data_IF_921429981640
#
_entry.id   IF_921429981640
#
_cell.length_a   1.000
_cell.length_b   1.000
_cell.length_c   1.000
_cell.angle_alpha   90.00
_cell.angle_beta   90.00
_cell.angle_gamma   90.00
#
_symmetry.space_group_name_H-M   'P 1'
#
loop_
_entity.id
_entity.type
_entity.pdbx_description
1 polymer ?
#
# COMPACT_ATOMS: atom_id res chain seq x y z
N UNK A 1 9.89 -2.75 12.78
CA UNK A 1 8.58 -3.66 12.47
C UNK A 1 7.68 -3.25 11.63
N UNK A 2 7.82 -2.80 10.29
CA UNK A 2 5.99 -1.95 10.34
C UNK A 2 5.42 -2.68 10.43
N UNK A 3 4.43 -2.21 11.53
CA UNK A 3 3.33 -3.28 12.34
C UNK A 3 2.13 -2.98 11.64
N UNK A 4 1.02 -4.35 11.29
CA UNK A 4 0.00 -4.22 10.46
C UNK A 4 -0.66 -3.00 10.46
N UNK A 5 -0.22 -2.05 11.21
CA UNK A 5 -1.53 -1.13 11.86
C UNK A 5 -0.95 0.20 11.07
N UNK A 6 0.31 -0.45 11.05
CA UNK A 6 1.12 1.23 9.60
C UNK A 6 0.74 0.94 8.43
N UNK A 7 0.66 -0.40 7.93
CA UNK A 7 -0.22 -0.86 6.70
C UNK A 7 -1.27 -0.48 6.67
N UNK A 8 -2.02 -0.44 7.83
CA UNK A 8 -3.91 -0.11 8.01
C UNK A 8 -3.63 1.23 7.63
N UNK A 9 -2.86 2.43 8.42
CA UNK A 9 -3.28 3.58 8.06
C UNK A 9 -2.29 4.24 6.77
N UNK A 10 -1.23 3.57 6.15
CA UNK A 10 -1.00 3.23 4.62
C UNK A 10 -1.82 3.03 3.87
N UNK A 11 -2.57 2.02 4.20
CA UNK A 11 -3.90 1.24 3.80
C UNK A 11 -5.14 2.20 3.49
N UNK A 12 -5.12 2.72 4.81
CA UNK A 12 -6.56 3.81 5.08
C UNK A 12 -5.87 4.99 3.66
N UNK A 13 -4.77 4.93 3.68
CA UNK A 13 -3.72 5.92 2.75
C UNK A 13 -4.05 5.46 1.00
N UNK A 14 -4.18 4.11 1.20
CA UNK A 14 -4.21 3.32 0.21
C UNK A 14 -5.34 2.71 -0.30
N UNK A 15 -6.67 3.41 0.47
CA UNK A 15 -8.07 2.62 0.23
C UNK A 15 -8.38 3.94 -0.11
N UNK A 16 -7.44 4.94 -0.10
CA UNK A 16 -8.37 6.43 -0.61
C UNK A 16 -7.60 6.34 -1.73
N UNK A 17 -6.61 6.24 -2.46
CA UNK A 17 -6.20 6.08 -3.56
C UNK A 17 -7.02 5.34 -4.55
N UNK A 18 -8.21 5.91 -5.47
CA UNK A 18 -9.01 5.22 -6.69
C UNK A 18 -9.06 5.83 -7.77
N UNK A 19 -8.99 5.99 -8.57
CA UNK A 19 -9.80 6.06 -9.68
C UNK A 19 -9.77 8.00 -10.02
N UNK A 20 -9.60 8.58 -8.99
CA UNK A 20 -9.46 10.36 -9.16
C UNK A 20 -8.39 10.95 -9.02
N UNK A 21 -8.18 12.02 -9.06
CA UNK A 21 -6.83 12.84 -9.03
C UNK A 21 -6.20 12.04 -7.62
N UNK A 22 -5.00 11.81 -8.48
CA UNK A 22 -3.62 11.68 -6.84
C UNK A 22 -3.82 12.67 -6.03
N UNK A 23 -3.91 13.88 -7.16
CA UNK A 23 -3.43 15.36 -6.18
C UNK A 23 -4.51 15.45 -5.36
N UNK A 24 -5.55 15.28 -5.61
CA UNK A 24 -7.31 15.38 -4.57
C UNK A 24 -7.49 14.65 -3.15
N UNK A 25 -6.78 13.06 -3.99
CA UNK A 25 -6.45 12.27 -2.64
C UNK A 25 -5.49 12.94 -1.41
N UNK A 26 -3.89 13.49 -2.09
CA UNK A 26 -3.01 13.96 -1.31
C UNK A 26 -3.98 14.70 -0.68
N UNK A 27 -4.77 16.03 -1.31
CA UNK A 27 -5.27 17.08 -0.41
C UNK A 27 -5.86 17.01 0.49
N UNK A 28 -6.51 16.17 -0.04
CA UNK A 28 -8.12 15.64 1.28
C UNK A 28 -7.36 15.53 2.52
N UNK A 29 -6.76 14.40 2.39
CA UNK A 29 -5.68 14.02 3.60
C UNK A 29 -4.44 14.61 4.53
N UNK A 30 -4.11 15.62 3.62
CA UNK A 30 -2.74 16.54 4.05
C UNK A 30 -3.91 17.58 4.74
N UNK A 31 -5.52 17.82 4.49
CA UNK A 31 -5.96 19.07 4.96
C UNK A 31 -6.40 18.30 6.26
N UNK A 32 -7.01 17.40 6.28
CA UNK A 32 -7.46 16.62 7.50
C UNK A 32 -6.21 16.47 8.75
N UNK A 33 -4.92 16.05 8.01
CA UNK A 33 -3.74 15.49 8.93
C UNK A 33 -3.07 16.88 9.51
N UNK A 34 -3.29 18.37 8.39
CA UNK A 34 -3.17 19.92 9.56
C UNK A 34 -4.08 20.30 10.41
N UNK A 35 -5.75 19.49 9.96
CA UNK A 35 -6.63 19.73 10.76
C UNK A 35 -6.37 19.45 12.38
N UNK A 36 -5.66 18.04 12.07
CA UNK A 36 -5.86 17.32 13.42
C UNK A 36 -4.29 17.12 14.12
N UNK A 37 -3.29 18.50 13.65
CA UNK A 37 -2.07 18.15 14.42
C UNK A 37 -0.97 16.87 13.73
N UNK A 38 -1.60 16.53 12.86
CA UNK A 38 -0.81 15.36 12.00
C UNK A 38 0.09 15.72 10.99
N UNK A 39 1.68 15.54 11.43
CA UNK A 39 2.84 15.97 10.54
C UNK A 39 2.65 14.45 9.74
N UNK A 40 2.95 14.99 8.23
CA UNK A 40 2.78 13.88 7.55
C UNK A 40 4.40 13.35 7.61
N UNK A 41 5.27 14.23 7.79
CA UNK A 41 6.69 13.77 8.01
C UNK A 41 6.64 12.32 8.70
N UNK A 42 5.61 12.40 9.60
CA UNK A 42 5.93 10.92 10.58
C UNK A 42 5.66 10.37 10.53
N UNK A 43 4.40 9.97 8.79
CA UNK A 43 4.22 8.75 8.40
C UNK A 43 5.52 8.20 7.77
N UNK A 44 6.42 8.90 7.54
CA UNK A 44 7.79 8.35 6.74
C UNK A 44 8.99 7.84 7.84
N UNK A 45 8.74 8.09 8.77
CA UNK A 45 9.36 7.75 10.39
C UNK A 45 8.70 6.32 10.97
N UNK A 46 7.44 6.03 10.60
CA UNK A 46 6.90 4.51 11.55
C UNK A 46 6.68 3.35 10.56
N UNK A 47 8.21 2.69 11.15
CA UNK A 47 8.56 1.91 10.83
C UNK A 47 7.98 1.08 12.12
N UNK A 48 7.70 1.63 12.97
CA UNK A 48 7.64 0.98 14.61
C UNK A 48 6.22 1.55 15.04
N UNK A 49 5.45 2.26 14.51
CA UNK A 49 4.17 2.35 15.29
C UNK A 49 3.56 1.29 15.84
N UNK A 50 3.36 0.87 17.01
CA UNK A 50 2.64 -0.41 17.77
C UNK A 50 0.85 0.02 17.71
N UNK A 51 0.51 1.65 17.93
CA UNK A 51 -0.53 2.18 17.96
C UNK A 51 -0.94 3.26 17.69
N UNK A 52 -1.91 3.69 16.45
CA UNK A 52 -2.54 5.26 16.01
C UNK A 52 -2.89 6.14 16.88
N UNK A 53 -1.68 6.95 17.35
CA UNK A 53 -2.23 8.07 17.98
C UNK A 53 -3.65 8.88 17.99
N UNK A 54 -4.17 9.26 18.68
CA UNK A 54 -5.32 10.28 18.22
C UNK A 54 -5.47 11.07 17.35
N UNK A 55 -4.35 12.26 16.93
CA UNK A 55 -4.36 12.91 15.29
C UNK A 55 -4.54 12.16 14.72
N UNK A 56 -3.90 10.26 14.44
CA UNK A 56 -4.37 9.62 13.29
C UNK A 56 -5.37 9.72 13.17
N UNK A 57 -6.34 8.61 14.45
CA UNK A 57 -7.52 8.18 14.17
C UNK A 57 -8.60 9.50 13.86
N UNK A 58 -8.55 10.65 13.83
CA UNK A 58 -9.38 11.49 13.98
C UNK A 58 -8.60 12.44 11.83
N UNK A 59 -7.46 12.17 12.04
CA UNK A 59 -7.30 12.38 10.37
C UNK A 59 -7.95 11.29 9.56
N UNK A 60 -8.15 10.10 9.73
CA UNK A 60 -8.46 9.05 9.21
C UNK A 60 -9.93 9.16 9.30
N UNK A 61 -10.86 9.52 9.95
CA UNK A 61 -12.37 10.32 10.40
C UNK A 61 -12.83 11.08 9.24
N UNK A 62 -12.09 11.95 9.60
CA UNK A 62 -12.06 13.08 8.72
C UNK A 62 -12.19 13.02 7.07
N UNK A 63 -10.83 11.91 6.79
CA UNK A 63 -10.97 11.91 5.56
C UNK A 63 -11.74 11.30 4.83
N UNK A 64 -12.51 10.12 5.82
CA UNK A 64 -13.82 9.71 5.66
C UNK A 64 -15.29 10.19 5.14
N UNK A 65 -14.88 11.29 6.34
CA UNK A 65 -16.43 12.26 6.16
C UNK A 65 -16.32 12.91 4.82
N UNK A 66 -14.57 13.40 4.71
CA UNK A 66 -14.93 14.57 3.39
C UNK A 66 -15.03 13.37 2.07
N UNK A 67 -15.05 12.36 1.93
CA UNK A 67 -15.28 11.20 1.10
C UNK A 67 -16.63 10.79 0.50
N UNK A 68 -17.59 11.44 1.60
CA UNK A 68 -18.64 10.86 1.99
C UNK A 68 -18.82 9.09 1.91
N UNK A 69 -17.88 8.91 2.67
CA UNK A 69 -17.89 6.90 2.96
C UNK A 69 -18.25 6.95 4.54
N UNK A 70 -17.80 8.17 5.26
CA UNK A 70 -19.26 8.14 6.51
C UNK A 70 -19.74 9.73 6.91
N UNK A 71 -20.99 9.53 7.23
CA UNK A 71 -21.93 10.33 6.66
C UNK A 71 -22.82 10.67 8.21
N UNK A 72 -23.13 11.20 8.88
CA UNK A 72 -23.65 11.41 10.64
C UNK A 72 -23.11 10.01 11.74
N UNK A 73 -21.90 9.70 11.27
CA UNK A 73 -21.46 8.09 11.93
C UNK A 73 -21.67 7.17 11.13
N UNK A 74 -22.55 7.00 10.11
CA UNK A 74 -23.15 6.24 9.61
C UNK A 74 -21.92 5.77 8.26
N UNK A 75 -21.34 4.30 8.01
CA UNK A 75 -20.45 3.95 6.56
C UNK A 75 -21.77 3.87 5.37
N UNK A 76 -21.41 4.73 4.68
CA UNK A 76 -21.63 4.09 3.26
C UNK A 76 -21.43 3.42 2.43
N UNK A 77 -22.03 2.57 2.47
CA UNK A 77 -21.80 0.98 2.20
C UNK A 77 -21.57 1.22 0.24
N UNK A 78 -22.25 1.68 -0.13
CA UNK A 78 -22.82 2.05 -1.50
C UNK A 78 -21.08 2.30 -2.09
N UNK A 79 -20.59 3.37 -0.99
CA UNK A 79 -19.26 3.98 -1.58
C UNK A 79 -18.26 3.58 -1.10
N UNK A 80 -18.25 2.37 -0.10
CA UNK A 80 -17.14 1.41 -0.29
C UNK A 80 -17.42 0.31 -1.55
N UNK A 81 -18.24 -0.37 -1.52
CA UNK A 81 -18.44 -1.04 -2.74
C UNK A 81 -18.52 -0.57 -3.92
N UNK A 82 -18.07 0.93 -4.55
CA UNK A 82 -17.35 1.11 -5.90
C UNK A 82 -16.56 1.42 -5.94
N UNK A 83 -15.35 1.13 -4.48
CA UNK A 83 -13.57 0.95 -4.82
C UNK A 83 -13.38 0.37 -5.00
N UNK A 84 -13.93 -0.24 -5.91
CA UNK A 84 -12.96 -1.72 -6.69
C UNK A 84 -11.97 -2.05 -6.50
N UNK A 85 -10.27 -1.13 -6.99
CA UNK A 85 -9.42 -1.44 -6.43
C UNK A 85 -9.13 -1.30 -4.67
N UNK A 86 -9.70 -0.52 -3.86
CA UNK A 86 -10.00 -0.97 -2.38
C UNK A 86 -10.22 -2.45 -2.26
N UNK A 87 -10.85 -3.17 -3.13
CA UNK A 87 -11.87 -4.32 -3.10
C UNK A 87 -11.10 -5.36 -3.16
N UNK A 88 -10.41 -5.04 -3.96
CA UNK A 88 -9.23 -6.35 -4.78
C UNK A 88 -8.06 -6.60 -3.92
N UNK A 89 -7.75 -5.29 -2.51
CA UNK A 89 -6.89 -5.52 -1.39
C UNK A 89 -7.69 -6.28 -0.34
N UNK A 90 -8.67 -7.39 -0.62
CA UNK A 90 -9.07 -7.89 0.40
C UNK A 90 -9.37 -9.35 0.16
N UNK A 91 -9.14 -10.41 0.80
CA UNK A 91 -8.97 -11.91 0.51
C UNK A 91 -10.34 -12.58 0.55
N UNK A 92 -11.39 -11.48 1.27
CA UNK A 92 -12.76 -11.75 1.29
C UNK A 92 -13.35 -10.66 1.25
N UNK A 93 -14.20 -10.30 0.22
CA UNK A 93 -14.86 -9.13 -0.28
C UNK A 93 -16.09 -9.18 0.72
N UNK A 94 -16.86 -10.38 0.49
CA UNK A 94 -18.41 -10.23 1.31
C UNK A 94 -18.06 -10.26 2.69
N UNK A 95 -17.24 -11.04 3.17
CA UNK A 95 -16.79 -10.48 4.58
C UNK A 95 -16.60 -9.32 5.25
N UNK A 96 -15.45 -8.68 4.19
CA UNK A 96 -15.37 -7.42 4.30
C UNK A 96 -16.66 -6.69 4.64
N UNK A 97 -17.04 -6.64 3.19
CA UNK A 97 -18.40 -5.59 3.22
C UNK A 97 -20.04 -6.09 4.27
N UNK A 98 -19.40 -7.26 5.09
CA UNK A 98 -20.68 -7.71 6.03
C UNK A 98 -20.04 -7.15 7.21
N UNK A 99 -18.80 -7.47 7.96
CA UNK A 99 -18.07 -6.36 8.63
C UNK A 99 -18.17 -5.12 8.57
N UNK A 100 -18.07 -4.24 7.70
CA UNK A 100 -18.04 -2.99 7.39
C UNK A 100 -19.05 -2.36 7.72
N UNK A 101 -20.41 -3.26 7.15
CA UNK A 101 -22.05 -3.08 7.37
C UNK A 101 -22.22 -3.36 8.94
N UNK A 102 -21.95 -4.09 9.68
CA UNK A 102 -21.84 -3.96 11.16
C UNK A 102 -21.41 -3.09 11.91
N UNK A 103 -20.34 -2.25 11.55
CA UNK A 103 -19.78 -1.13 12.01
C UNK A 103 -20.82 -0.22 12.36
N UNK A 104 -20.93 -0.15 13.96
CA UNK A 104 -22.18 0.84 14.81
C UNK A 104 -21.34 1.92 14.41
N UNK A 105 -22.26 3.37 14.57
CA UNK A 105 -22.04 4.74 15.16
C UNK A 105 -20.70 5.32 15.27
N UNK A 106 -19.82 5.37 14.18
CA UNK A 106 -18.50 6.34 14.37
C UNK A 106 -18.46 7.19 14.49
N UNK A 107 -18.99 8.20 15.86
CA UNK A 107 -18.66 9.41 16.11
C UNK A 107 -17.53 9.75 16.51
N UNK A 108 -16.67 9.49 17.77
CA UNK A 108 -15.36 9.66 17.93
C UNK A 108 -14.40 9.33 16.99
N UNK A 109 -13.34 10.10 17.22
CA UNK A 109 -11.93 9.03 16.28
C UNK A 109 -11.70 7.65 16.71
N UNK A 110 -11.60 7.77 17.89
CA UNK A 110 -11.41 6.21 18.46
C UNK A 110 -12.42 4.94 17.67
N UNK A 111 -13.65 5.71 17.61
CA UNK A 111 -14.15 4.74 16.62
C UNK A 111 -14.49 4.40 15.10
N UNK A 112 -13.13 5.01 14.70
CA UNK A 112 -12.41 4.44 13.38
C UNK A 112 -11.41 3.05 14.06
N UNK A 113 -11.21 2.81 14.89
CA UNK A 113 -10.78 1.36 15.59
C UNK A 113 -11.59 0.18 14.74
N UNK A 114 -12.52 0.15 14.86
CA UNK A 114 -13.47 -0.52 14.16
C UNK A 114 -13.22 -0.90 12.95
N UNK A 115 -13.45 0.18 11.96
CA UNK A 115 -13.00 0.64 10.75
C UNK A 115 -12.01 -0.75 10.16
N UNK A 116 -11.19 0.12 11.01
CA UNK A 116 -9.60 -0.32 11.28
C UNK A 116 -9.61 -1.95 11.19
N UNK A 117 -9.63 -2.35 12.45
CA UNK A 117 -9.87 -4.08 12.82
C UNK A 117 -10.85 -5.20 11.87
N UNK A 118 -12.13 -4.31 11.24
CA UNK A 118 -12.63 -4.67 9.71
C UNK A 118 -11.80 -5.10 8.47
N UNK A 119 -10.84 -4.13 8.09
CA UNK A 119 -10.11 -3.90 7.05
C UNK A 119 -8.74 -4.79 7.14
N UNK A 120 -8.24 -5.13 8.61
CA UNK A 120 -6.95 -5.57 8.89
C UNK A 120 -7.33 -7.19 8.71
N UNK A 121 -8.72 -7.50 9.12
CA UNK A 121 -9.29 -8.75 9.40
C UNK A 121 -9.33 -9.34 8.10
N UNK A 122 -9.66 -8.38 6.74
CA UNK A 122 -9.70 -9.43 5.49
C UNK A 122 -9.40 -8.87 4.74
N UNK A 123 -8.02 -7.76 4.67
CA UNK A 123 -6.59 -7.76 4.17
C UNK A 123 -5.89 -8.78 3.54
N UNK A 124 -5.47 -8.85 2.04
CA UNK A 124 -4.27 -9.58 1.55
C UNK A 124 -3.32 -9.02 2.32
N UNK A 125 -2.39 -10.38 2.71
CA UNK A 125 -1.00 -10.18 3.05
C UNK A 125 -0.06 -10.76 1.82
N UNK A 126 0.30 -9.64 1.14
CA UNK A 126 0.91 -10.50 -0.33
C UNK A 126 2.06 -10.93 0.20
N UNK A 127 2.99 -9.45 1.15
CA UNK A 127 4.15 -10.25 1.94
C UNK A 127 4.16 -11.45 2.38
N UNK A 128 3.15 -11.84 3.68
CA UNK A 128 3.14 -13.36 4.22
C UNK A 128 3.18 -14.30 3.28
N UNK A 129 2.41 -14.17 2.12
CA UNK A 129 1.98 -15.20 1.57
C UNK A 129 3.23 -15.43 0.41
N UNK A 130 3.73 -14.17 -0.42
CA UNK A 130 4.72 -14.62 -1.18
C UNK A 130 6.15 -14.65 -0.49
N UNK A 131 6.18 -14.54 0.73
CA UNK A 131 7.44 -14.98 1.68
C UNK A 131 7.17 -16.53 1.70
N UNK A 132 5.75 -16.84 1.96
CA UNK A 132 5.51 -18.77 2.54
C UNK A 132 5.98 -19.32 1.07
N UNK A 133 4.97 -18.55 -0.08
CA UNK A 133 5.59 -19.19 -1.86
C UNK A 133 7.06 -19.22 -1.95
N UNK A 134 7.92 -18.30 -1.62
CA UNK A 134 9.17 -18.39 -2.18
C UNK A 134 10.34 -18.90 -0.53
N UNK A 135 9.46 -19.12 0.13
CA UNK A 135 10.77 -19.16 1.36
C UNK A 135 11.93 -18.59 1.88
N UNK A 136 11.26 -17.38 1.57
CA UNK A 136 11.98 -16.36 1.93
C UNK A 136 11.94 -15.20 3.64
N UNK A 137 12.83 -15.24 3.95
CA UNK A 137 12.80 -14.53 5.52
C UNK A 137 12.44 -13.48 5.55
N UNK A 138 11.35 -12.50 6.11
CA UNK A 138 10.65 -11.59 5.67
C UNK A 138 11.76 -10.23 6.49
N UNK A 139 12.09 -10.57 7.28
CA UNK A 139 12.83 -9.46 7.97
C UNK A 139 14.34 -9.41 7.36
N UNK A 140 15.01 -10.47 6.48
CA UNK A 140 15.92 -9.91 5.83
C UNK A 140 15.78 -9.24 4.87
N UNK A 141 14.40 -10.06 3.70
CA UNK A 141 14.69 -9.13 2.79
C UNK A 141 13.53 -7.72 3.05
N UNK A 142 13.28 -7.34 4.15
CA UNK A 142 12.79 -5.94 4.32
C UNK A 142 14.16 -5.32 4.54
N UNK A 143 15.28 -5.57 5.59
CA UNK A 143 16.48 -4.64 5.49
C UNK A 143 17.02 -4.81 4.70
N UNK A 144 17.17 -5.85 3.08
CA UNK A 144 17.73 -5.52 2.03
C UNK A 144 17.36 -4.40 1.36
N UNK A 145 16.03 -5.01 1.28
CA UNK A 145 14.84 -3.70 0.16
C UNK A 145 15.26 -1.90 0.89
N UNK A 146 15.35 -2.28 2.32
CA UNK A 146 15.51 -0.30 2.58
C UNK A 146 16.84 -0.24 2.80
N UNK A 147 18.06 -1.01 2.19
CA UNK A 147 19.28 -0.22 2.22
C UNK A 147 20.19 0.14 3.35
N UNK A 148 19.70 -0.70 4.44
CA UNK A 148 19.86 -1.09 5.57
C UNK A 148 20.90 -1.98 6.29
N UNK A 149 21.37 -2.71 5.22
CA UNK A 149 22.28 -3.76 4.81
C UNK A 149 23.11 -3.35 3.81
N UNK A 150 24.53 -2.84 4.44
CA UNK A 150 25.84 -2.92 3.54
C UNK A 150 26.15 -3.70 2.05
N UNK A 151 25.31 -3.55 0.69
CA UNK A 151 25.76 -4.47 -0.10
C UNK A 151 26.95 -4.65 -0.80
N UNK A 152 27.90 -4.61 0.18
CA UNK A 152 29.31 -5.15 -0.42
C UNK A 152 29.26 -6.42 -1.00
N UNK A 153 28.79 -6.42 -2.81
CA UNK A 153 29.25 -7.72 -3.41
C UNK A 153 28.71 -8.81 -3.09
N UNK A 154 27.58 -8.86 -2.34
CA UNK A 154 26.63 -9.95 -2.17
C UNK A 154 25.52 -10.16 -3.44
N UNK A 155 25.66 -11.00 -4.37
CA UNK A 155 24.57 -11.75 -5.17
C UNK A 155 23.16 -11.47 -4.69
N UNK A 156 22.27 -10.70 -5.33
CA UNK A 156 20.55 -11.36 -3.96
C UNK A 156 20.08 -12.38 -4.91
N UNK A 157 20.45 -13.18 -3.78
CA UNK A 157 19.74 -14.23 -3.52
C UNK A 157 18.26 -14.40 -4.40
N UNK A 158 17.87 -15.68 -5.25
CA UNK A 158 17.31 -16.52 -6.32
C UNK A 158 15.77 -15.70 -4.94
N UNK A 159 15.51 -16.51 -4.19
CA UNK A 159 14.46 -16.36 -3.73
C UNK A 159 13.92 -15.15 -3.28
N UNK A 160 14.55 -14.29 -3.07
CA UNK A 160 14.11 -12.77 -2.98
C UNK A 160 13.91 -11.98 -3.85
N UNK A 161 14.68 -12.19 -5.56
CA UNK A 161 14.15 -11.94 -6.72
C UNK A 161 12.74 -12.46 -7.25
N UNK A 162 12.48 -13.97 -6.78
CA UNK A 162 11.41 -14.62 -6.53
C UNK A 162 10.26 -13.83 -5.76
N UNK A 163 10.51 -13.51 -4.58
CA UNK A 163 9.58 -12.86 -3.69
C UNK A 163 9.10 -12.06 -4.45
N UNK A 164 10.44 -10.72 -5.03
CA UNK A 164 9.59 -9.39 -5.45
C UNK A 164 8.65 -9.86 -6.78
N UNK A 165 9.47 -10.80 -7.75
CA UNK A 165 8.04 -11.13 -8.93
C UNK A 165 7.08 -11.85 -8.27
N UNK A 166 6.62 -12.31 -7.16
CA UNK A 166 5.74 -12.69 -6.62
C UNK A 166 5.09 -11.53 -5.93
N UNK A 167 5.30 -10.09 -5.45
CA UNK A 167 4.82 -9.40 -5.27
C UNK A 167 4.10 -8.55 -6.11
N UNK A 168 4.95 -8.36 -7.36
CA UNK A 168 4.57 -7.74 -8.36
C UNK A 168 2.85 -8.41 -9.28
N UNK A 169 2.90 -9.73 -9.51
CA UNK A 169 2.21 -10.69 -10.02
C UNK A 169 0.57 -10.36 -9.00
N UNK A 170 1.19 -10.24 -7.72
CA UNK A 170 -0.27 -10.63 -6.49
C UNK A 170 -0.88 -8.94 -6.55
N UNK A 171 0.20 -7.74 -6.56
CA UNK A 171 -0.16 -6.75 -6.53
C UNK A 171 -0.86 -6.08 -8.22
N UNK A 172 -1.21 -7.23 -9.49
CA UNK A 172 -1.63 -6.69 -10.78
C UNK A 172 -0.61 -5.90 -11.28
N UNK A 173 0.70 -5.78 -11.21
CA UNK A 173 1.94 -4.58 -11.41
C UNK A 173 2.31 -5.54 -12.64
N UNK A 174 2.44 -6.88 -12.78
CA UNK A 174 3.04 -7.88 -13.81
C UNK A 174 1.39 -8.40 -14.15
N UNK A 175 1.79 -8.55 -15.34
CA UNK A 175 0.49 -9.27 -15.90
C UNK A 175 1.08 -11.47 -15.73
N UNK A 176 0.07 -11.99 -16.33
CA UNK A 176 0.71 -13.33 -16.29
C UNK A 176 1.47 -13.75 -17.40
N UNK A 177 1.38 -12.99 -18.65
CA UNK A 177 2.52 -12.78 -19.31
C UNK A 177 3.68 -12.32 -19.13
N UNK A 178 4.16 -11.83 -18.21
CA UNK A 178 5.23 -11.29 -17.63
C UNK A 178 5.57 -9.68 -18.18
N UNK A 179 4.27 -9.41 -18.59
CA UNK A 179 4.40 -7.56 -18.91
C UNK A 179 3.60 -6.63 -17.60
N UNK A 180 4.49 -5.53 -17.86
CA UNK A 180 4.15 -4.70 -16.83
C UNK A 180 2.88 -4.25 -17.15
N UNK A 181 1.59 -3.99 -16.32
CA UNK A 181 0.45 -3.12 -16.41
C UNK A 181 0.81 -2.08 -16.43
N UNK A 182 0.65 -1.42 -17.36
CA UNK A 182 1.01 0.26 -17.14
C UNK A 182 0.44 1.36 -16.40
N UNK A 183 -0.98 0.80 -15.97
CA UNK A 183 -2.06 1.71 -14.72
C UNK A 183 -1.80 1.57 -13.47
N UNK A 184 -0.80 0.12 -13.15
CA UNK A 184 -0.35 0.03 -11.96
C UNK A 184 0.94 -0.58 -11.53
N UNK A 185 1.95 0.46 -12.47
CA UNK A 185 3.07 0.39 -12.67
C UNK A 185 3.48 1.25 -12.14
N UNK A 186 2.21 2.40 -11.99
CA UNK A 186 2.43 4.03 -11.83
C UNK A 186 1.87 3.60 -10.23
N UNK A 187 2.23 2.91 -9.38
CA UNK A 187 1.91 2.73 -7.88
C UNK A 187 2.77 1.80 -7.25
N UNK A 188 4.18 0.78 -7.78
CA UNK A 188 5.20 0.31 -7.42
C UNK A 188 6.27 1.48 -7.07
N UNK A 189 6.08 2.63 -6.80
CA UNK A 189 6.86 3.24 -6.06
C UNK A 189 7.23 3.45 -4.32
N UNK A 190 7.34 2.47 -4.15
CA UNK A 190 7.57 2.28 -2.77
C UNK A 190 9.18 2.82 -2.43
N UNK A 191 9.97 3.52 -2.19
CA UNK A 191 11.09 3.62 -1.79
C UNK A 191 12.16 4.08 -3.54
N UNK A 192 11.32 4.15 -4.33
CA UNK A 192 12.35 5.39 -5.31
C UNK A 192 12.17 6.82 -5.45
N UNK A 193 12.97 7.70 -5.38
CA UNK A 193 12.81 9.17 -5.90
C UNK A 193 13.52 8.72 -7.51
N UNK A 194 12.04 9.40 -8.49
CA UNK A 194 12.46 9.62 -10.03
C UNK A 194 11.94 10.76 -10.33
N UNK A 195 12.70 11.55 -10.83
CA UNK A 195 12.66 12.62 -11.44
C UNK A 195 11.83 12.74 -12.67
N UNK A 196 11.75 11.13 -13.30
CA UNK A 196 11.01 11.35 -14.31
C UNK A 196 10.21 10.04 -14.19
N UNK A 197 8.96 9.49 -13.69
CA UNK A 197 7.88 8.89 -13.39
C UNK A 197 7.71 8.07 -14.54
N UNK A 198 7.40 8.39 -15.80
CA UNK A 198 6.56 8.18 -17.14
C UNK A 198 7.86 7.90 -17.57
N UNK A 199 9.05 7.98 -17.88
CA UNK A 199 10.59 7.46 -18.46
C UNK A 199 10.29 6.38 -17.76
N UNK A 200 10.43 5.88 -16.49
CA UNK A 200 10.64 4.88 -15.50
C UNK A 200 9.28 4.02 -15.86
N UNK A 201 8.39 4.46 -16.24
CA UNK A 201 7.39 3.37 -16.65
C UNK A 201 7.16 3.11 -17.81
N UNK A 202 7.76 4.10 -18.88
CA UNK A 202 8.17 3.68 -20.50
C UNK A 202 9.43 2.87 -20.45
N UNK A 203 10.03 2.52 -19.93
CA UNK A 203 11.48 1.77 -19.53
C UNK A 203 10.34 0.61 -18.81
N UNK A 204 10.17 0.11 -18.15
CA UNK A 204 9.28 -0.94 -17.40
C UNK A 204 8.43 -1.86 -18.48
N UNK A 205 7.58 -0.87 -19.24
CA UNK A 205 6.64 -1.50 -20.74
C UNK A 205 7.62 -2.04 -21.61
N UNK A 206 8.88 -1.71 -21.86
CA UNK A 206 9.63 -2.40 -22.70
C UNK A 206 10.33 -3.48 -22.46
N UNK A 207 10.57 -3.78 -20.97
CA UNK A 207 11.02 -5.29 -20.37
C UNK A 207 9.94 -6.84 -19.97
N UNK A 208 10.29 -7.67 -19.98
CA UNK A 208 9.39 -8.77 -19.72
C UNK A 208 10.08 -9.32 -18.69
N UNK A 209 9.31 -9.85 -17.64
CA UNK A 209 9.72 -10.59 -16.56
C UNK A 209 8.94 -12.02 -16.64
N UNK A 210 9.93 -13.22 -16.84
CA UNK A 210 9.55 -14.46 -17.06
C UNK A 210 10.05 -14.98 -16.01
N UNK A 211 11.46 -15.01 -14.70
CA UNK A 211 11.53 -15.80 -14.24
C UNK A 211 11.86 -14.96 -13.56
N UNK A 212 12.34 -15.59 -11.72
CA UNK A 212 12.87 -14.44 -10.95
C UNK A 212 14.19 -13.47 -11.16
N UNK A 213 15.10 -14.11 -11.77
CA UNK A 213 16.21 -13.37 -12.17
C UNK A 213 16.13 -12.19 -13.10
N UNK A 214 14.91 -12.18 -13.94
CA UNK A 214 14.14 -11.16 -15.06
C UNK A 214 14.26 -10.03 -14.52
N UNK A 215 13.89 -9.61 -13.06
CA UNK A 215 13.63 -8.77 -11.76
C UNK A 215 14.48 -7.91 -12.03
N UNK A 216 15.84 -8.34 -11.88
CA UNK A 216 17.07 -7.63 -11.92
C UNK A 216 17.00 -6.81 -13.25
N UNK A 217 16.43 -6.89 -14.49
CA UNK A 217 16.30 -6.00 -15.33
C UNK A 217 15.55 -4.59 -15.48
N UNK A 218 14.66 -5.11 -13.94
CA UNK A 218 14.26 -3.32 -13.54
C UNK A 218 14.87 -2.27 -13.45
N UNK A 219 16.05 -2.61 -12.76
CA UNK A 219 17.46 -2.35 -12.12
C UNK A 219 18.25 -0.91 -13.23
N UNK A 220 17.86 -1.81 -14.61
CA UNK A 220 18.66 -1.05 -15.49
C UNK A 220 17.42 0.28 -15.87
N UNK A 221 16.27 -0.11 -15.63
CA UNK A 221 15.46 1.48 -15.42
C UNK A 221 15.23 2.87 -14.68
N UNK A 222 16.28 2.13 -13.67
CA UNK A 222 16.82 2.71 -12.61
C UNK A 222 17.48 3.76 -13.45
N UNK A 223 17.74 5.21 -13.54
CA UNK A 223 18.65 6.07 -13.82
C UNK A 223 19.18 6.93 -12.59
N UNK A 224 20.35 6.45 -11.89
CA UNK A 224 21.05 7.10 -11.02
C UNK A 224 20.89 8.62 -11.30
N UNK A 225 20.88 9.48 -10.47
CA UNK A 225 21.20 11.02 -10.79
C UNK A 225 22.64 10.91 -10.40
N UNK A 226 23.34 11.20 -11.54
CA UNK A 226 24.66 11.82 -11.45
C UNK A 226 24.57 13.01 -10.40
#
# INVERSE_FOLDING_TARGET
MLSSKILAVLSAFVVIINGQDEKEEIRIFSKCAKENGFDLKDLRKQSDIKELSQPHLCTIKCTWEKRNHLKNGKIDIKAVQANQKFLSMMKDKEGFIKCMSAVDNVKACDDVKKILNCTEKFRVNYMQECAAETKTDLKDFRQRMQGKKEQKNDKIPENMLCMRKCLLEKKGVLGKDGKFVKDQTKYDHIGVRMRNKEEYVKCLQGISISKCADVMKMAACYKKDD
#
